data_IF_341356733291
#
_entry.id   IF_341356733291
#
_cell.length_a   1.000
_cell.length_b   1.000
_cell.length_c   1.000
_cell.angle_alpha   90.00
_cell.angle_beta   90.00
_cell.angle_gamma   90.00
#
_symmetry.space_group_name_H-M   'P 1'
#
loop_
_entity.id
_entity.type
_entity.pdbx_description
1 polymer ?
#
# COMPACT_ATOMS: atom_id res chain seq x y z
N UNK A 1 -29.06 -44.17 61.38
CA UNK A 1 -28.76 -45.38 60.86
C UNK A 1 -27.55 -44.70 59.92
N UNK A 2 -26.32 -45.91 59.84
CA UNK A 2 -24.70 -45.61 59.46
C UNK A 2 -24.63 -45.75 58.23
N UNK A 3 -23.18 -45.61 58.14
CA UNK A 3 -23.11 -44.82 57.02
C UNK A 3 -22.12 -45.63 55.90
N UNK A 4 -21.92 -45.03 54.58
CA UNK A 4 -20.91 -45.47 53.36
C UNK A 4 -19.86 -45.00 52.79
N UNK A 5 -18.89 -45.60 53.04
CA UNK A 5 -17.45 -45.03 53.20
C UNK A 5 -17.15 -45.08 51.79
N UNK A 6 -16.21 -43.88 51.30
CA UNK A 6 -15.27 -43.90 49.80
C UNK A 6 -14.21 -44.91 49.36
N UNK A 7 -14.50 -45.02 48.15
CA UNK A 7 -13.12 -45.70 47.56
C UNK A 7 -11.78 -44.92 47.38
N UNK A 8 -11.41 -45.47 47.66
CA UNK A 8 -9.27 -44.87 47.46
C UNK A 8 -9.57 -44.50 45.85
N UNK A 9 -8.44 -43.54 45.96
CA UNK A 9 -8.15 -42.83 44.80
C UNK A 9 -6.69 -43.98 44.59
N UNK A 10 -6.53 -44.22 43.04
CA UNK A 10 -5.55 -44.51 42.50
C UNK A 10 -4.72 -43.57 41.69
N UNK A 11 -3.54 -43.28 42.40
CA UNK A 11 -2.61 -42.04 42.09
C UNK A 11 -1.85 -42.52 40.62
N UNK A 12 -2.17 -41.76 39.70
CA UNK A 12 -1.16 -41.67 38.18
C UNK A 12 -0.56 -40.27 38.18
N UNK A 13 0.80 -41.41 38.93
CA UNK A 13 2.01 -40.80 38.96
C UNK A 13 2.27 -40.42 37.15
N UNK A 14 2.45 -38.97 37.15
CA UNK A 14 2.75 -37.89 35.93
C UNK A 14 4.20 -38.47 35.49
N UNK A 15 4.42 -38.79 34.46
CA UNK A 15 5.60 -39.19 34.03
C UNK A 15 6.02 -37.58 33.14
N UNK A 16 6.58 -36.84 34.03
CA UNK A 16 7.03 -35.61 33.62
C UNK A 16 8.65 -35.92 32.94
N UNK A 17 8.58 -35.99 31.39
CA UNK A 17 9.28 -36.15 30.38
C UNK A 17 9.97 -35.22 30.50
N UNK A 18 11.63 -35.17 31.69
CA UNK A 18 12.17 -33.98 30.76
C UNK A 18 12.98 -33.98 29.56
N UNK A 19 12.30 -33.00 29.02
CA UNK A 19 12.94 -33.01 27.34
C UNK A 19 14.25 -32.31 27.39
N UNK A 20 15.12 -33.21 26.85
CA UNK A 20 16.40 -31.66 27.17
C UNK A 20 16.57 -30.58 26.39
N UNK A 21 17.39 -29.80 27.18
CA UNK A 21 17.41 -27.97 26.45
C UNK A 21 17.96 -28.12 25.51
N UNK A 22 18.49 -29.25 25.18
CA UNK A 22 19.50 -28.99 23.72
C UNK A 22 18.87 -28.78 22.08
N UNK A 23 17.54 -29.50 22.79
CA UNK A 23 16.77 -29.46 21.10
C UNK A 23 16.21 -28.22 20.92
N UNK A 24 15.73 -27.69 21.44
CA UNK A 24 15.20 -26.72 21.57
C UNK A 24 15.61 -25.42 21.16
N UNK A 25 17.00 -25.31 21.56
CA UNK A 25 17.58 -23.67 20.76
C UNK A 25 17.61 -23.86 19.39
N UNK A 26 17.91 -25.06 18.77
CA UNK A 26 18.02 -24.82 17.13
C UNK A 26 16.74 -24.81 16.49
N UNK A 27 15.71 -25.13 17.25
CA UNK A 27 13.95 -25.08 16.24
C UNK A 27 14.08 -23.62 16.71
N UNK A 28 14.25 -22.83 17.50
CA UNK A 28 14.06 -21.63 17.91
C UNK A 28 14.61 -20.25 16.80
N UNK A 29 15.88 -21.00 16.61
CA UNK A 29 16.93 -20.11 15.60
C UNK A 29 16.17 -20.53 14.54
N UNK A 30 15.44 -21.52 13.89
CA UNK A 30 15.24 -21.90 12.71
C UNK A 30 14.06 -21.19 12.39
N UNK A 31 13.00 -20.72 13.53
CA UNK A 31 11.84 -20.14 13.03
C UNK A 31 12.00 -18.24 13.28
N UNK A 32 13.50 -18.27 14.18
CA UNK A 32 13.62 -16.83 14.05
C UNK A 32 13.83 -16.33 12.66
N UNK A 33 15.06 -17.44 11.98
CA UNK A 33 15.69 -17.07 10.73
C UNK A 33 14.51 -17.14 9.42
N UNK A 34 13.83 -18.45 9.53
CA UNK A 34 12.65 -18.47 8.28
C UNK A 34 11.79 -16.90 8.75
N UNK A 35 11.29 -16.15 9.78
CA UNK A 35 10.41 -15.25 10.04
C UNK A 35 11.48 -13.83 9.17
N UNK A 36 12.56 -13.80 9.57
CA UNK A 36 13.77 -12.97 8.61
C UNK A 36 13.50 -12.75 6.84
N UNK A 37 13.63 -14.23 6.53
CA UNK A 37 13.51 -14.10 5.23
C UNK A 37 11.80 -14.10 4.41
N UNK A 38 10.87 -14.03 5.32
CA UNK A 38 9.42 -13.59 5.03
C UNK A 38 9.01 -12.16 4.63
N UNK A 39 10.18 -11.25 5.42
CA UNK A 39 10.06 -9.59 5.37
C UNK A 39 10.79 -9.09 4.08
N UNK A 40 11.22 -9.79 3.67
CA UNK A 40 12.00 -9.32 2.33
C UNK A 40 11.39 -9.06 0.92
N UNK A 41 10.03 -8.91 0.59
CA UNK A 41 9.46 -8.59 -0.56
C UNK A 41 9.18 -7.29 -0.60
N UNK A 42 9.52 -6.56 -0.76
CA UNK A 42 9.69 -5.39 -1.39
C UNK A 42 9.40 -5.27 -2.28
N UNK A 43 8.75 -5.68 -3.58
CA UNK A 43 8.85 -5.86 -4.92
C UNK A 43 9.53 -4.80 -5.84
N UNK A 44 10.68 -5.41 -6.03
CA UNK A 44 11.40 -4.99 -7.40
C UNK A 44 10.44 -4.19 -8.11
N UNK A 45 10.02 -3.04 -8.30
CA UNK A 45 9.01 -2.18 -9.24
C UNK A 45 7.61 -1.60 -8.42
N UNK A 46 7.44 -1.41 -7.18
CA UNK A 46 6.43 -0.51 -7.06
C UNK A 46 7.04 0.41 -6.86
N UNK A 47 6.11 2.11 -6.88
CA UNK A 47 6.86 2.73 -6.64
C UNK A 47 7.15 3.37 -5.06
N UNK A 48 8.16 4.17 -5.14
CA UNK A 48 8.42 4.60 -3.80
C UNK A 48 7.32 5.52 -3.01
N UNK A 49 6.62 5.59 -1.86
CA UNK A 49 6.01 6.66 -1.11
C UNK A 49 5.66 7.57 -1.80
N UNK A 50 7.08 8.46 -1.60
CA UNK A 50 7.87 9.92 -2.43
C UNK A 50 7.17 10.04 -3.84
N UNK A 51 7.13 9.06 -4.11
CA UNK A 51 6.68 8.85 -5.34
C UNK A 51 5.24 8.82 -6.13
N UNK A 52 4.55 8.15 -5.00
CA UNK A 52 2.71 8.65 -4.91
C UNK A 52 2.18 9.39 -4.20
N UNK A 53 3.04 9.85 -3.32
CA UNK A 53 2.61 11.32 -2.55
C UNK A 53 2.88 12.53 -3.99
N UNK A 54 3.94 12.26 -4.85
CA UNK A 54 3.92 13.75 -5.80
C UNK A 54 3.11 13.06 -7.26
N UNK A 55 2.43 11.74 -6.87
CA UNK A 55 1.76 11.75 -8.28
C UNK A 55 0.44 12.46 -7.89
N UNK A 56 -0.24 12.36 -6.66
CA UNK A 56 -1.52 12.68 -5.87
C UNK A 56 -1.61 13.81 -5.87
N UNK A 57 -0.45 14.95 -5.48
CA UNK A 57 0.07 16.27 -5.34
C UNK A 57 0.08 16.75 -7.12
N UNK A 58 0.50 16.12 -8.05
CA UNK A 58 0.13 16.63 -9.40
C UNK A 58 -1.43 16.26 -9.58
N UNK A 59 -1.95 15.23 -9.54
CA UNK A 59 -3.13 15.30 -9.92
C UNK A 59 -4.01 16.61 -9.16
N UNK A 60 -4.02 16.51 -7.57
CA UNK A 60 -4.56 17.50 -7.78
C UNK A 60 -4.56 19.25 -8.17
N UNK A 61 -3.11 18.98 -8.14
CA UNK A 61 -2.56 20.23 -9.01
C UNK A 61 -3.17 20.35 -10.45
N UNK A 62 -3.50 19.63 -11.33
CA UNK A 62 -3.62 19.38 -12.34
C UNK A 62 -5.37 19.54 -12.68
N UNK A 63 -6.22 18.93 -11.38
CA UNK A 63 -7.79 19.25 -11.51
C UNK A 63 -8.13 20.59 -11.17
N UNK A 64 -7.31 21.08 -10.35
CA UNK A 64 -7.27 22.59 -9.35
C UNK A 64 -7.46 23.37 -10.98
N UNK A 65 -6.46 23.39 -11.66
CA UNK A 65 -5.64 24.43 -12.93
C UNK A 65 -6.75 24.23 -13.36
N UNK A 66 -7.42 23.13 -14.33
CA UNK A 66 -8.44 22.69 -15.14
C UNK A 66 -9.72 23.77 -14.64
N UNK A 67 -10.09 23.82 -13.29
CA UNK A 67 -11.43 24.29 -12.71
C UNK A 67 -10.92 25.75 -13.13
N UNK A 68 -10.07 25.65 -12.54
CA UNK A 68 -9.61 27.58 -12.16
C UNK A 68 -9.75 28.20 -14.02
N UNK A 69 -9.17 27.47 -15.04
CA UNK A 69 -9.05 28.21 -15.98
C UNK A 69 -10.66 27.76 -16.52
N UNK A 70 -11.43 27.07 -16.61
CA UNK A 70 -12.89 26.75 -16.93
C UNK A 70 -13.55 27.90 -16.31
N UNK A 71 -13.28 28.65 -15.01
CA UNK A 71 -13.94 29.57 -13.93
C UNK A 71 -13.41 30.50 -14.32
N UNK A 72 -12.48 31.01 -15.24
CA UNK A 72 -11.52 32.15 -14.93
C UNK A 72 -11.08 32.73 -13.76
N UNK A 73 -10.98 31.86 -12.70
CA UNK A 73 -10.28 31.93 -11.36
C UNK A 73 -8.39 31.94 -11.35
N UNK A 74 -8.22 32.51 -10.40
CA UNK A 74 -6.28 32.20 -9.98
C UNK A 74 -6.36 30.83 -9.17
N UNK A 75 -5.60 30.21 -9.91
CA UNK A 75 -4.87 28.93 -9.67
C UNK A 75 -4.38 28.69 -8.64
N UNK A 76 -5.13 27.76 -7.66
CA UNK A 76 -4.47 27.63 -6.16
C UNK A 76 -3.20 27.09 -5.94
N UNK A 77 -2.42 27.55 -4.79
CA UNK A 77 -1.04 26.99 -4.76
C UNK A 77 -0.88 25.74 -4.97
N UNK A 78 0.43 25.01 -4.85
CA UNK A 78 0.52 23.65 -4.58
C UNK A 78 -0.30 22.68 -3.58
N UNK A 79 -0.58 21.72 -3.64
CA UNK A 79 -1.59 20.68 -2.75
C UNK A 79 -0.35 20.41 -1.31
N UNK A 80 -0.38 20.47 -0.30
CA UNK A 80 0.24 19.52 0.24
C UNK A 80 -0.46 18.43 0.78
N UNK A 81 0.17 17.22 0.09
CA UNK A 81 -0.31 15.75 0.57
C UNK A 81 0.35 14.82 1.10
N UNK A 82 -0.23 14.62 2.75
CA UNK A 82 0.44 13.61 3.79
C UNK A 82 -0.31 12.47 4.06
N UNK A 83 0.21 11.63 5.11
CA UNK A 83 -0.53 10.08 5.49
C UNK A 83 -0.91 9.33 4.42
N UNK A 84 -0.19 9.10 3.22
CA UNK A 84 -0.48 8.17 1.94
C UNK A 84 -0.68 6.57 2.81
N UNK A 85 -1.92 6.25 2.13
CA UNK A 85 -2.04 4.76 2.57
C UNK A 85 -2.09 4.08 1.43
N UNK A 86 -1.67 3.05 1.04
CA UNK A 86 -2.00 2.67 -0.41
C UNK A 86 -2.49 1.02 0.22
N UNK A 87 -3.67 0.91 -0.19
CA UNK A 87 -4.48 -0.16 0.07
C UNK A 87 -4.35 -1.34 -0.98
N UNK A 88 -4.05 -1.14 -2.39
CA UNK A 88 -4.08 -2.34 -3.23
C UNK A 88 -2.97 -1.68 -4.51
N UNK A 89 -2.28 -2.63 -4.81
CA UNK A 89 -1.23 -2.59 -5.73
C UNK A 89 -2.03 -3.05 -6.87
N UNK A 90 -1.59 -3.00 -8.48
CA UNK A 90 -1.94 -3.86 -9.47
C UNK A 90 -0.93 -3.54 -10.47
N UNK A 91 -0.65 -4.76 -11.20
CA UNK A 91 0.31 -4.36 -12.14
C UNK A 91 -0.61 -3.93 -13.68
N UNK A 92 -0.30 -3.40 -13.94
CA UNK A 92 -0.83 -2.77 -15.52
C UNK A 92 -0.16 -2.53 -16.29
N UNK A 93 -0.99 -2.54 -18.15
CA UNK A 93 -0.26 -2.11 -18.86
C UNK A 93 -1.13 -0.81 -19.24
N UNK A 94 -0.16 0.22 -19.45
CA UNK A 94 -0.31 1.37 -19.45
C UNK A 94 0.22 1.99 -21.22
N UNK A 95 -0.86 1.91 -22.04
CA UNK A 95 0.02 2.19 -23.67
C UNK A 95 1.00 0.75 -23.87
N UNK A 96 1.92 1.38 -24.60
CA UNK A 96 2.84 0.04 -24.56
C UNK A 96 3.64 -0.61 -23.25
N UNK A 97 3.75 0.63 -22.49
CA UNK A 97 4.94 0.49 -20.88
C UNK A 97 3.63 -0.48 -19.87
N UNK A 98 4.90 -0.74 -19.26
CA UNK A 98 4.44 -1.04 -17.50
C UNK A 98 3.82 -0.01 -16.41
N UNK A 99 2.97 0.01 -16.49
CA UNK A 99 2.73 0.74 -14.92
C UNK A 99 1.85 -0.20 -13.72
N UNK A 100 1.71 0.44 -12.77
CA UNK A 100 1.17 -0.01 -12.05
C UNK A 100 -0.36 1.29 -11.01
N UNK A 101 -1.30 0.15 -10.93
CA UNK A 101 -2.57 0.28 -10.54
C UNK A 101 -2.77 0.71 -9.12
N UNK A 102 -2.86 2.07 -8.44
CA UNK A 102 -2.56 1.72 -6.85
C UNK A 102 -4.38 2.72 -6.69
N UNK A 103 -4.65 2.13 -5.13
CA UNK A 103 -5.65 2.45 -4.56
C UNK A 103 -5.79 2.89 -2.68
N UNK A 104 -6.03 3.88 -2.55
CA UNK A 104 -5.75 3.71 -1.09
C UNK A 104 -6.31 5.28 -0.38
N UNK A 105 -6.14 5.87 0.46
CA UNK A 105 -6.39 6.83 0.99
C UNK A 105 -5.58 7.93 2.10
N UNK A 106 -5.55 8.72 1.76
CA UNK A 106 -4.41 10.04 2.35
C UNK A 106 -5.00 11.45 2.40
N UNK A 107 -4.33 12.25 2.84
CA UNK A 107 -4.55 13.34 3.76
C UNK A 107 -3.90 14.37 2.79
N UNK A 108 -4.78 15.82 2.88
CA UNK A 108 -4.09 16.59 1.72
C UNK A 108 -5.13 18.26 1.94
N UNK A 109 -4.19 19.20 1.58
CA UNK A 109 -4.79 20.40 2.17
C UNK A 109 -4.66 21.47 0.77
N UNK A 110 -5.48 22.05 0.24
CA UNK A 110 -4.86 24.13 -0.33
C UNK A 110 -4.07 24.81 0.70
N UNK A 111 -3.53 25.76 0.24
CA UNK A 111 -2.75 26.61 1.08
C UNK A 111 -4.21 27.52 1.43
N UNK A 112 -4.54 27.87 2.76
CA UNK A 112 -5.27 28.02 3.62
C UNK A 112 -6.57 27.31 4.04
N UNK A 113 -6.76 26.37 3.29
CA UNK A 113 -7.89 25.32 3.64
C UNK A 113 -7.28 24.44 4.81
N UNK A 114 -8.72 24.04 5.28
CA UNK A 114 -8.86 23.03 6.41
C UNK A 114 -8.46 21.66 5.75
N UNK A 115 -7.44 20.77 6.63
CA UNK A 115 -7.30 19.58 5.96
C UNK A 115 -8.08 18.26 5.40
N UNK A 116 -8.08 17.95 4.49
CA UNK A 116 -9.40 16.88 3.75
C UNK A 116 -8.18 15.47 4.65
N UNK A 117 -8.72 14.57 5.48
CA UNK A 117 -8.45 13.31 5.89
C UNK A 117 -9.11 12.21 5.03
N UNK A 118 -8.37 10.96 5.05
CA UNK A 118 -9.13 9.87 4.89
C UNK A 118 -9.57 10.19 3.56
N UNK A 119 -9.16 11.11 2.58
CA UNK A 119 -9.62 11.49 0.91
C UNK A 119 -9.41 10.12 -0.37
N UNK A 120 -10.50 9.47 -0.69
CA UNK A 120 -9.98 7.77 -1.16
C UNK A 120 -8.90 8.21 -2.68
N UNK A 121 -8.09 7.55 -3.60
CA UNK A 121 -7.82 7.48 -4.31
C UNK A 121 -7.59 6.81 -5.01
N UNK A 122 -7.36 6.43 -6.43
CA UNK A 122 -7.45 5.66 -7.92
C UNK A 122 -6.09 6.03 -8.38
N UNK A 123 -5.28 6.01 -8.53
CA UNK A 123 -4.04 6.08 -9.61
C UNK A 123 -3.12 5.33 -10.58
N UNK A 124 -3.11 6.29 -11.64
CA UNK A 124 -2.01 4.98 -12.05
C UNK A 124 -0.47 5.75 -12.64
N UNK A 125 0.26 4.50 -12.10
CA UNK A 125 1.40 5.27 -12.36
C UNK A 125 2.39 4.46 -13.88
N UNK A 126 2.92 4.63 -14.69
CA UNK A 126 3.20 4.35 -15.82
C UNK A 126 4.95 4.10 -15.75
N UNK A 127 5.90 3.48 -15.81
CA UNK A 127 7.12 3.22 -15.35
C UNK A 127 7.93 3.69 -16.60
N UNK A 128 8.88 4.93 -16.74
CA UNK A 128 9.79 5.10 -17.73
C UNK A 128 10.76 4.16 -18.44
N UNK A 129 10.98 4.17 -19.57
CA UNK A 129 11.77 3.25 -20.56
C UNK A 129 12.79 2.42 -19.42
N UNK A 130 13.44 3.49 -19.00
CA UNK A 130 15.13 3.23 -17.87
C UNK A 130 14.77 2.39 -16.47
N UNK A 131 13.35 2.35 -16.38
CA UNK A 131 12.69 1.98 -15.17
C UNK A 131 12.81 2.88 -13.89
N UNK A 132 13.37 4.16 -14.06
CA UNK A 132 13.60 4.80 -13.19
C UNK A 132 13.47 6.17 -12.98
N UNK A 133 12.23 6.48 -13.40
CA UNK A 133 11.47 7.53 -13.43
C UNK A 133 9.75 7.41 -13.43
N UNK A 134 8.96 7.63 -13.06
CA UNK A 134 7.57 7.46 -12.90
C UNK A 134 7.09 8.47 -13.26
N UNK A 135 6.04 8.45 -14.26
CA UNK A 135 4.45 9.25 -14.48
C UNK A 135 3.08 9.21 -14.46
N UNK A 136 2.53 10.52 -14.24
CA UNK A 136 1.15 10.28 -13.69
C UNK A 136 0.29 10.06 -14.73
N UNK A 137 -0.65 8.25 -15.47
CA UNK A 137 -1.03 7.91 -16.24
C UNK A 137 -2.35 8.57 -15.84
N UNK A 138 -3.31 9.37 -16.95
CA UNK A 138 -4.48 9.54 -16.60
C UNK A 138 -5.34 9.08 -17.88
N UNK A 139 -6.52 7.94 -17.61
CA UNK A 139 -7.29 7.51 -18.72
C UNK A 139 -8.20 8.50 -19.39
N UNK A 140 -7.87 8.76 -20.73
CA UNK A 140 -8.85 9.37 -21.39
C UNK A 140 -10.42 8.55 -21.73
N UNK A 141 -11.49 9.35 -22.13
CA UNK A 141 -12.45 8.60 -22.78
C UNK A 141 -12.34 7.55 -24.15
N UNK A 142 -11.98 6.39 -23.85
CA UNK A 142 -12.39 5.37 -25.09
C UNK A 142 -13.45 5.38 -26.08
N UNK A 143 -13.63 5.47 -27.30
CA UNK A 143 -14.90 4.78 -27.70
C UNK A 143 -14.59 3.60 -27.61
N UNK A 144 -16.58 3.17 -27.59
CA UNK A 144 -16.39 1.59 -27.74
C UNK A 144 -15.72 1.12 -28.37
N UNK A 145 -14.75 0.05 -28.15
CA UNK A 145 -14.19 -0.89 -29.06
C UNK A 145 -12.83 -0.81 -29.36
N UNK A 146 -12.60 0.84 -28.97
CA UNK A 146 -10.89 0.98 -29.19
C UNK A 146 -9.99 0.71 -27.61
N UNK A 147 -8.97 0.94 -28.01
CA UNK A 147 -7.49 0.40 -27.11
C UNK A 147 -8.24 2.48 -25.87
N UNK A 148 -8.02 2.08 -24.61
CA UNK A 148 -7.59 3.30 -23.86
C UNK A 148 -6.56 3.69 -24.04
N UNK A 149 -6.55 5.01 -24.19
CA UNK A 149 -5.88 6.30 -24.14
C UNK A 149 -5.46 6.72 -23.16
N UNK A 150 -4.41 7.12 -23.34
CA UNK A 150 -3.82 7.48 -22.42
C UNK A 150 -3.30 9.25 -21.70
N UNK A 151 -2.93 9.90 -21.26
CA UNK A 151 -2.19 11.17 -21.28
C UNK A 151 -1.14 10.84 -19.69
N UNK A 152 -0.09 11.02 -20.29
CA UNK A 152 0.83 11.01 -19.43
C UNK A 152 2.06 12.25 -18.88
N UNK A 153 2.00 12.60 -17.59
CA UNK A 153 2.24 13.85 -17.23
C UNK A 153 3.87 12.92 -16.01
N UNK A 154 5.00 14.01 -16.75
CA UNK A 154 6.08 13.71 -15.72
C UNK A 154 5.75 14.08 -14.15
N UNK A 155 6.59 13.32 -13.08
CA UNK A 155 6.48 13.73 -12.02
C UNK A 155 7.40 15.30 -11.43
N UNK A 156 7.09 15.66 -10.67
CA UNK A 156 8.45 16.90 -10.72
C UNK A 156 9.57 15.85 -10.00
N UNK A 157 10.37 16.37 -9.85
CA UNK A 157 11.90 15.63 -9.16
C UNK A 157 12.35 16.52 -8.09
#
# INVERSE_FOLDING_TARGET
MLPASPPRGHGFAGVLGLVPPVVTVPIVALVLLLSLALGGCSGRGQPAASVVQSALALQIQLTQSAIAEALQLKTPGAPEVSHVRVASTDSVRIGEGRGVHLQGDFDWRLAGDPVRVDSPFDIYLQRGERGQSWRLARPQGSEPGSSQVWLTDPLPV
#
